data_IF_212343719648
#
_entry.id   IF_212343719648
#
_cell.length_a   1.000
_cell.length_b   1.000
_cell.length_c   1.000
_cell.angle_alpha   90.00
_cell.angle_beta   90.00
_cell.angle_gamma   90.00
#
_symmetry.space_group_name_H-M   'P 1'
#
loop_
_entity.id
_entity.type
_entity.pdbx_description
1 polymer ?
#
# COMPACT_ATOMS: atom_id res chain seq x y z
N UNK A 1 17.35 9.20 13.99
CA UNK A 1 17.77 8.97 12.88
C UNK A 1 16.77 9.36 11.98
N UNK A 2 17.03 10.13 10.47
CA UNK A 2 16.21 10.64 9.89
C UNK A 2 14.94 9.82 9.74
N UNK A 3 13.58 9.96 9.67
CA UNK A 3 12.76 9.23 8.76
C UNK A 3 13.05 9.11 7.44
N UNK A 4 13.04 8.02 7.09
CA UNK A 4 13.14 8.06 5.14
C UNK A 4 12.11 7.48 4.99
N UNK A 5 11.14 9.15 4.21
CA UNK A 5 10.49 8.71 3.82
C UNK A 5 10.21 8.14 2.20
N UNK A 6 9.71 7.19 1.83
CA UNK A 6 9.76 6.45 0.21
C UNK A 6 9.40 7.84 -0.36
N UNK A 7 9.90 7.84 -1.68
CA UNK A 7 9.06 8.22 -2.75
C UNK A 7 7.81 7.01 -3.54
N UNK A 8 6.77 7.96 -3.88
CA UNK A 8 5.50 7.00 -4.14
C UNK A 8 5.31 7.23 -5.34
N UNK A 9 5.01 6.05 -6.63
CA UNK A 9 4.82 6.26 -7.58
C UNK A 9 3.15 6.46 -7.98
N UNK A 10 2.77 6.38 -9.24
CA UNK A 10 0.91 6.36 -9.01
C UNK A 10 0.24 5.51 -8.56
N UNK A 11 -0.53 5.60 -7.90
CA UNK A 11 -1.29 4.93 -6.82
C UNK A 11 -2.98 4.67 -8.10
N UNK A 12 -2.55 3.41 -8.17
CA UNK A 12 -3.82 2.62 -9.39
C UNK A 12 -4.36 2.10 -8.43
N UNK A 13 -6.10 2.57 -8.66
CA UNK A 13 -6.76 1.18 -7.77
C UNK A 13 -7.70 0.43 -8.98
N UNK A 14 -7.79 -0.66 -8.63
CA UNK A 14 -8.29 -1.91 -8.99
C UNK A 14 -9.50 -2.03 -8.55
N UNK A 15 -10.69 -2.06 -9.30
CA UNK A 15 -12.01 -3.04 -8.15
C UNK A 15 -11.85 -4.18 -8.64
N UNK A 16 -12.00 -5.55 -7.46
CA UNK A 16 -12.52 -6.54 -7.22
C UNK A 16 -14.31 -6.92 -7.29
N UNK A 17 -14.66 -7.86 -7.06
CA UNK A 17 -15.95 -8.52 -7.06
C UNK A 17 -15.88 -8.06 -5.39
N UNK A 18 -17.05 -8.42 -5.29
CA UNK A 18 -18.11 -8.16 -3.74
C UNK A 18 -17.63 -7.11 -2.56
N UNK A 19 -17.13 -6.13 -3.98
CA UNK A 19 -16.59 -4.66 -2.86
C UNK A 19 -14.95 -4.64 -2.74
N UNK A 20 -14.36 -5.92 -2.84
CA UNK A 20 -12.81 -5.73 -3.01
C UNK A 20 -12.77 -4.88 -3.72
N UNK A 21 -11.70 -4.11 -3.34
CA UNK A 21 -10.97 -2.90 -3.85
C UNK A 21 -9.54 -3.09 -3.60
N UNK A 22 -8.36 -2.81 -4.73
CA UNK A 22 -7.00 -3.27 -4.49
C UNK A 22 -5.85 -1.46 -5.03
N UNK A 23 -4.96 -1.53 -4.04
CA UNK A 23 -4.15 -0.24 -4.83
C UNK A 23 -3.34 -0.65 -4.58
N UNK A 24 -2.39 -0.57 -6.14
CA UNK A 24 -1.33 -0.84 -6.19
C UNK A 24 -0.23 0.57 -6.57
N UNK A 25 0.91 0.34 -5.91
CA UNK A 25 2.15 1.46 -6.26
C UNK A 25 3.25 1.18 -6.30
N UNK A 26 4.54 1.80 -6.77
CA UNK A 26 5.41 1.88 -6.57
C UNK A 26 5.91 2.22 -5.54
N UNK A 27 7.00 1.65 -4.68
CA UNK A 27 7.70 2.33 -3.63
C UNK A 27 9.32 1.95 -3.65
N UNK A 28 9.42 3.73 -3.44
CA UNK A 28 11.38 3.69 -3.74
C UNK A 28 11.56 4.34 -2.65
N UNK A 29 12.75 3.47 -1.93
CA UNK A 29 13.28 3.77 -0.98
C UNK A 29 15.00 4.01 -1.10
N UNK A 30 15.87 5.32 -0.69
CA UNK A 30 16.76 5.49 -0.91
C UNK A 30 18.01 4.57 -0.66
N UNK A 31 18.80 3.99 -1.87
CA UNK A 31 19.62 2.99 -1.47
C UNK A 31 19.04 1.68 -2.18
N UNK A 32 17.51 1.29 -2.32
CA UNK A 32 16.81 0.31 -2.75
C UNK A 32 16.15 0.27 -3.85
N UNK A 33 15.85 -1.29 -4.25
CA UNK A 33 14.89 -1.35 -5.95
C UNK A 33 13.77 -0.71 -5.60
N UNK A 34 13.30 0.01 -6.75
CA UNK A 34 11.88 0.35 -6.63
C UNK A 34 11.18 -1.15 -6.57
N UNK A 35 9.75 -0.93 -5.70
CA UNK A 35 9.18 -2.45 -5.59
C UNK A 35 8.37 -2.18 -5.34
N UNK A 36 7.09 -2.86 -6.11
CA UNK A 36 6.04 -2.80 -6.16
C UNK A 36 4.95 -3.41 -4.51
N UNK A 37 4.07 -2.57 -4.34
CA UNK A 37 2.84 -2.97 -3.20
C UNK A 37 1.97 -2.57 -3.53
N UNK A 38 1.00 -3.95 -3.05
CA UNK A 38 -0.67 -3.66 -3.40
C UNK A 38 -1.40 -3.70 -2.45
N UNK A 39 -2.02 -3.00 -1.63
CA UNK A 39 -2.99 -3.09 -0.60
C UNK A 39 -4.41 -3.50 -1.33
N UNK A 40 -4.86 -4.50 -0.26
CA UNK A 40 -6.27 -5.35 -0.66
C UNK A 40 -7.28 -5.20 0.51
N UNK A 41 -8.29 -4.40 0.25
CA UNK A 41 -9.22 -4.21 1.43
C UNK A 41 -10.72 -4.01 0.65
N UNK A 42 -11.53 -3.89 1.25
CA UNK A 42 -13.22 -3.66 0.88
C UNK A 42 -13.74 -2.36 1.32
N UNK A 43 -14.53 -2.06 0.55
CA UNK A 43 -15.25 -0.92 0.60
C UNK A 43 -16.16 -0.67 1.83
N UNK A 44 -15.97 -1.83 2.28
CA UNK A 44 -17.48 -2.27 3.58
C UNK A 44 -16.80 -1.75 4.72
N UNK A 45 -15.35 -1.85 4.79
CA UNK A 45 -14.87 -2.00 6.12
C UNK A 45 -14.37 -3.53 5.91
N UNK A 46 -12.85 -3.93 7.21
CA UNK A 46 -12.68 -4.97 6.99
C UNK A 46 -11.03 -4.69 7.29
N UNK A 47 -10.09 -6.26 7.36
CA UNK A 47 -8.91 -6.04 7.30
C UNK A 47 -8.34 -5.37 5.95
N UNK A 48 -7.10 -4.86 6.25
CA UNK A 48 -5.85 -4.49 4.75
C UNK A 48 -5.42 -4.98 4.97
N UNK A 49 -4.73 -5.98 3.57
CA UNK A 49 -3.97 -7.05 3.64
C UNK A 49 -2.54 -6.15 2.72
N UNK A 50 -1.50 -6.02 3.24
CA UNK A 50 -0.85 -5.54 1.87
C UNK A 50 0.41 -6.81 1.51
N UNK A 51 0.59 -6.60 -0.01
CA UNK A 51 1.46 -7.68 -0.49
C UNK A 51 2.43 -6.69 -0.94
N UNK A 52 3.13 -7.92 -1.20
CA UNK A 52 5.10 -7.24 -1.49
C UNK A 52 5.24 -8.73 -2.40
N UNK A 53 6.00 -8.00 -3.57
CA UNK A 53 6.65 -8.95 -4.57
C UNK A 53 8.39 -9.58 -4.35
N UNK A 54 9.11 -9.94 -3.90
CA UNK A 54 9.97 -10.22 -4.12
C UNK A 54 10.97 -10.75 -4.98
N UNK A 55 12.12 -10.09 -5.22
CA UNK A 55 12.82 -10.75 -6.42
C UNK A 55 12.99 -12.07 -6.15
N UNK A 56 12.35 -12.47 -7.71
CA UNK A 56 11.60 -14.05 -7.68
C UNK A 56 10.61 -14.31 -8.29
N UNK A 57 9.52 -13.38 -7.88
CA UNK A 57 8.10 -13.41 -7.94
C UNK A 57 7.70 -14.59 -6.74
N UNK A 58 7.99 -14.28 -5.73
CA UNK A 58 7.17 -14.74 -4.65
C UNK A 58 6.44 -13.81 -4.09
N UNK A 59 5.37 -13.85 -3.65
CA UNK A 59 4.14 -12.84 -3.39
C UNK A 59 4.35 -13.19 -1.25
N UNK A 60 4.43 -12.43 -0.85
CA UNK A 60 4.71 -12.14 0.61
C UNK A 60 3.08 -10.95 1.12
N UNK A 61 2.57 -11.70 1.92
CA UNK A 61 1.04 -11.50 2.16
C UNK A 61 1.07 -10.58 4.23
N UNK A 62 1.01 -9.53 4.54
CA UNK A 62 0.63 -9.43 5.76
C UNK A 62 -0.63 -8.64 6.11
N UNK A 63 -1.15 -8.86 7.02
CA UNK A 63 -1.71 -8.22 7.60
C UNK A 63 -1.75 -6.68 8.57
N UNK A 64 -2.36 -5.68 7.86
CA UNK A 64 -1.83 -4.06 8.76
C UNK A 64 -2.91 -4.73 9.79
N UNK A 65 -2.01 -4.42 11.04
CA UNK A 65 -3.14 -4.44 12.34
C UNK A 65 -4.15 -3.62 12.60
N UNK A 66 -3.80 -2.16 12.39
CA UNK A 66 -4.40 -1.30 12.53
C UNK A 66 -5.06 -0.43 11.66
N UNK A 67 -5.48 -0.85 10.27
CA UNK A 67 -5.81 0.33 9.34
C UNK A 67 -6.43 1.39 9.72
N UNK A 68 -7.04 1.58 10.60
CA UNK A 68 -7.85 2.55 10.52
C UNK A 68 -7.34 4.03 10.81
N UNK A 69 -6.12 3.99 11.61
CA UNK A 69 -4.97 5.22 11.50
C UNK A 69 -4.77 5.92 10.66
N UNK A 70 -5.36 5.82 9.99
CA UNK A 70 -4.13 6.01 7.98
C UNK A 70 -5.45 6.47 7.79
N UNK A 71 -7.28 6.58 8.25
CA UNK A 71 -8.25 6.88 8.17
C UNK A 71 -9.07 5.97 7.01
N UNK A 72 -9.80 6.34 6.57
CA UNK A 72 -10.87 5.70 5.52
C UNK A 72 -9.73 5.05 4.15
N UNK A 73 -10.30 3.73 3.95
CA UNK A 73 -9.63 2.92 3.19
C UNK A 73 -9.45 3.89 1.78
N UNK A 74 -8.84 4.28 0.99
CA UNK A 74 -8.11 4.91 -0.32
C UNK A 74 -7.40 5.60 -0.79
N UNK A 75 -6.90 6.20 -1.83
CA UNK A 75 -5.58 6.56 -2.26
C UNK A 75 -4.89 7.11 -1.07
N UNK A 76 -5.67 8.39 -0.78
CA UNK A 76 -4.97 9.01 0.94
C UNK A 76 -4.57 8.26 2.06
N UNK A 77 -5.35 6.96 2.28
CA UNK A 77 -4.56 6.11 3.11
C UNK A 77 -3.61 5.38 2.55
N UNK A 78 -3.18 5.35 1.23
CA UNK A 78 -1.88 4.22 0.83
C UNK A 78 -0.70 5.42 1.14
N UNK A 79 -0.93 6.62 0.76
CA UNK A 79 0.37 7.89 1.64
C UNK A 79 0.18 7.93 2.87
N UNK A 80 -0.86 8.06 3.57
CA UNK A 80 -0.97 7.77 4.51
C UNK A 80 0.14 6.87 5.53
N UNK A 81 -0.10 5.92 4.71
CA UNK A 81 0.33 4.40 5.51
C UNK A 81 2.32 4.28 5.52
N UNK A 82 2.29 5.03 3.94
CA UNK A 82 4.06 5.41 3.75
C UNK A 82 4.86 6.40 4.59
N UNK A 83 4.03 7.41 5.27
CA UNK A 83 3.93 9.03 5.90
C UNK A 83 4.69 9.59 4.62
N UNK A 84 4.31 9.23 3.69
CA UNK A 84 4.04 10.34 2.44
C UNK A 84 3.11 11.61 2.63
N UNK A 85 3.42 12.75 1.93
CA UNK A 85 2.72 13.57 2.14
C UNK A 85 2.20 13.78 0.21
N UNK A 86 1.01 13.85 -0.21
CA UNK A 86 0.95 14.08 -1.73
C UNK A 86 1.95 14.76 -2.08
N UNK A 87 3.34 14.41 -3.23
CA UNK A 87 3.81 15.54 -4.38
C UNK A 87 2.89 17.06 -4.75
#
# INVERSE_FOLDING_TARGET
>A
MGEVTPTLGEIVRNNGIAGQVSYRVNVSYPGEPTKPVVFVGNELGGPVVMITTAAGGNETQVFVDDPARFGPFGPEWVRQFFGSAPQ
#
